data_IF_628335525586
#
_entry.id   IF_628335525586
#
_cell.length_a   1.000
_cell.length_b   1.000
_cell.length_c   1.000
_cell.angle_alpha   90.00
_cell.angle_beta   90.00
_cell.angle_gamma   90.00
#
_symmetry.space_group_name_H-M   'P 1'
#
loop_
_entity.id
_entity.type
_entity.pdbx_description
1 polymer ?
#
# COMPACT_ATOMS: atom_id res chain seq x y z
N UNK A 1 5.03 -9.44 -26.20
CA UNK A 1 4.65 -10.71 -25.90
C UNK A 1 3.15 -11.02 -26.00
N UNK A 2 2.89 -11.98 -26.80
CA UNK A 2 1.32 -12.37 -26.44
C UNK A 2 1.74 -12.84 -25.09
N UNK A 3 0.02 -12.85 -24.51
CA UNK A 3 -0.02 -13.22 -23.49
C UNK A 3 -0.09 -14.90 -23.33
N UNK A 4 0.59 -15.71 -22.56
CA UNK A 4 0.86 -17.28 -22.64
C UNK A 4 1.53 -17.18 -21.15
N UNK A 5 1.14 -19.24 -21.31
CA UNK A 5 1.64 -19.51 -19.52
C UNK A 5 2.98 -19.06 -19.24
N UNK A 6 4.13 -18.42 -19.94
CA UNK A 6 5.53 -18.28 -19.82
C UNK A 6 5.42 -16.96 -19.48
N UNK A 7 5.03 -16.19 -20.06
CA UNK A 7 5.03 -14.73 -20.67
C UNK A 7 4.10 -14.32 -18.90
N UNK A 8 3.08 -15.02 -18.89
CA UNK A 8 2.32 -14.62 -17.29
C UNK A 8 2.99 -14.94 -16.81
N UNK A 9 4.12 -15.85 -16.15
CA UNK A 9 4.58 -16.44 -15.35
C UNK A 9 6.23 -15.36 -15.08
N UNK A 10 6.40 -14.88 -16.03
CA UNK A 10 7.30 -14.04 -16.17
C UNK A 10 6.88 -12.59 -15.47
N UNK A 11 5.88 -12.24 -16.13
CA UNK A 11 5.01 -11.10 -15.56
C UNK A 11 4.63 -10.84 -14.54
N UNK A 12 4.40 -11.97 -13.99
CA UNK A 12 3.67 -12.39 -12.52
C UNK A 12 5.23 -11.98 -11.39
N UNK A 13 6.11 -12.77 -11.82
CA UNK A 13 7.48 -12.95 -10.64
C UNK A 13 8.35 -11.17 -11.15
N UNK A 14 8.40 -10.44 -11.97
CA UNK A 14 8.41 -8.85 -12.18
C UNK A 14 7.85 -8.45 -11.71
N UNK A 15 6.26 -7.93 -11.48
CA UNK A 15 5.46 -7.71 -10.75
C UNK A 15 5.55 -7.67 -8.83
N UNK A 16 5.30 -9.40 -8.65
CA UNK A 16 5.87 -9.34 -7.37
C UNK A 16 7.12 -8.45 -6.62
N UNK A 17 8.26 -8.99 -7.67
CA UNK A 17 9.90 -8.53 -7.53
C UNK A 17 9.49 -6.76 -6.93
N UNK A 18 8.90 -5.75 -8.07
CA UNK A 18 8.53 -4.46 -7.49
C UNK A 18 8.39 -4.02 -6.04
N UNK A 19 7.27 -5.37 -5.61
CA UNK A 19 6.62 -5.01 -4.29
C UNK A 19 7.79 -5.65 -3.36
N UNK A 20 8.32 -6.33 -3.39
CA UNK A 20 9.51 -6.82 -2.46
C UNK A 20 10.82 -6.12 -2.56
N UNK A 21 11.03 -5.23 -3.74
CA UNK A 21 12.18 -4.48 -3.41
C UNK A 21 11.84 -3.23 -2.72
N UNK A 22 10.26 -3.02 -3.09
CA UNK A 22 9.61 -1.35 -2.18
C UNK A 22 10.12 -1.76 -0.62
N UNK A 23 9.59 -3.37 -0.25
CA UNK A 23 9.92 -3.81 1.06
C UNK A 23 11.29 -4.23 1.87
N UNK A 24 12.36 -4.52 0.93
CA UNK A 24 13.69 -4.25 1.04
C UNK A 24 13.64 -3.00 1.63
N UNK A 25 13.29 -2.27 0.81
CA UNK A 25 14.20 -0.60 0.71
C UNK A 25 13.41 -0.17 2.45
N UNK A 26 12.16 -0.28 2.64
CA UNK A 26 11.58 -0.21 3.87
C UNK A 26 11.85 -0.78 4.85
N UNK A 27 12.33 -2.09 4.91
CA UNK A 27 12.71 -2.51 6.12
C UNK A 27 14.19 -2.05 6.24
N UNK A 28 15.37 -2.06 5.47
CA UNK A 28 16.16 -1.72 5.73
C UNK A 28 16.53 -0.15 6.24
N UNK A 29 15.98 1.05 5.96
CA UNK A 29 15.79 2.01 6.18
C UNK A 29 14.92 2.31 7.41
N UNK A 30 13.99 2.29 7.69
CA UNK A 30 13.20 2.31 8.69
C UNK A 30 14.17 2.22 10.07
N UNK A 31 13.63 2.78 10.75
CA UNK A 31 13.60 3.00 12.40
C UNK A 31 13.43 2.59 13.54
N UNK A 32 11.88 2.39 13.48
CA UNK A 32 11.22 1.56 14.59
C UNK A 32 11.34 0.26 14.70
N UNK A 33 11.24 -0.55 15.35
CA UNK A 33 11.60 -1.87 15.42
C UNK A 33 10.46 -2.41 14.89
N UNK A 34 8.74 -2.04 14.76
CA UNK A 34 7.99 -2.48 14.20
C UNK A 34 7.98 -2.87 12.72
N UNK A 35 8.84 -1.54 11.95
CA UNK A 35 8.88 -1.83 10.69
C UNK A 35 10.37 -2.65 10.53
N UNK A 36 11.48 -2.57 11.11
CA UNK A 36 12.52 -3.18 10.71
C UNK A 36 12.78 -4.27 11.30
N UNK A 37 12.50 -4.76 12.47
CA UNK A 37 12.32 -5.89 13.19
C UNK A 37 11.40 -6.79 13.19
N UNK A 38 10.15 -6.30 13.37
CA UNK A 38 8.79 -7.00 13.38
C UNK A 38 8.29 -7.27 11.42
N UNK A 39 8.42 -6.73 10.86
CA UNK A 39 8.22 -6.29 9.46
C UNK A 39 6.49 -6.22 9.13
N UNK A 40 6.33 -5.56 10.28
CA UNK A 40 5.16 -5.19 10.60
C UNK A 40 4.70 -3.56 9.03
N UNK A 41 4.78 -3.96 8.00
CA UNK A 41 4.31 -3.50 6.70
C UNK A 41 3.95 -4.18 5.90
N UNK A 42 3.45 -3.59 4.46
CA UNK A 42 2.86 -4.33 3.23
C UNK A 42 3.39 -2.88 2.13
N UNK A 43 3.84 -3.44 1.14
CA UNK A 43 3.99 -3.31 -0.21
C UNK A 43 3.38 -3.83 -1.65
N UNK A 44 2.90 -3.04 -2.36
CA UNK A 44 1.54 -3.70 -3.03
C UNK A 44 2.02 -2.86 -4.63
N UNK A 45 1.82 -3.09 -5.66
CA UNK A 45 1.29 -2.79 -6.99
C UNK A 45 -0.27 -2.89 -7.54
N UNK A 46 -0.39 -1.58 -7.94
CA UNK A 46 -2.03 -1.46 -8.53
C UNK A 46 -1.79 -1.37 -10.28
N UNK A 47 -2.94 -1.82 -11.09
CA UNK A 47 -3.22 -1.07 -12.08
C UNK A 47 -3.62 -0.41 -12.28
N UNK A 48 -3.68 0.65 -13.43
CA UNK A 48 -4.29 2.16 -13.65
C UNK A 48 -6.20 2.19 -13.29
N UNK A 49 -6.75 1.09 -13.12
CA UNK A 49 -7.85 1.00 -12.21
C UNK A 49 -8.12 0.94 -10.61
N UNK A 50 -6.56 1.08 -10.10
CA UNK A 50 -5.99 0.92 -8.87
C UNK A 50 -6.81 -0.76 -8.24
N UNK A 51 -6.87 -1.65 -8.98
CA UNK A 51 -6.89 -3.03 -8.38
C UNK A 51 -5.28 -3.67 -8.44
N UNK A 52 -5.46 -4.74 -7.10
CA UNK A 52 -4.10 -5.14 -6.77
C UNK A 52 -3.65 -5.86 -7.60
N UNK A 53 -2.26 -5.87 -8.36
CA UNK A 53 -2.13 -7.03 -8.99
C UNK A 53 -0.68 -7.99 -8.46
N UNK A 54 -0.06 -7.36 -7.58
CA UNK A 54 0.66 -7.75 -6.45
C UNK A 54 0.62 -7.41 -5.35
N UNK A 55 1.51 -8.30 -4.23
CA UNK A 55 1.90 -7.67 -3.30
C UNK A 55 2.93 -8.15 -2.36
N UNK A 56 3.87 -7.68 -1.67
CA UNK A 56 5.14 -8.53 -0.79
C UNK A 56 4.04 -9.07 -0.11
N UNK A 57 4.44 -10.64 0.61
CA UNK A 57 3.83 -11.68 1.39
C UNK A 57 4.53 -11.47 3.22
N UNK A 58 3.78 -9.70 3.58
CA UNK A 58 4.45 -9.70 4.73
C UNK A 58 3.34 -9.79 5.90
N UNK A 59 2.43 -9.09 5.78
CA UNK A 59 1.08 -9.62 6.15
C UNK A 59 -0.17 -9.28 5.98
N UNK A 60 -0.71 -9.85 5.87
CA UNK A 60 -2.14 -10.45 5.56
C UNK A 60 -3.46 -9.81 5.85
N UNK A 61 -3.45 -8.94 6.32
CA UNK A 61 -4.55 -8.07 7.20
C UNK A 61 -4.38 -7.04 6.16
N UNK A 62 -3.03 -6.55 5.39
CA UNK A 62 -3.00 -5.44 4.32
C UNK A 62 -4.02 -5.75 3.33
N UNK A 63 -4.16 -7.29 2.98
CA UNK A 63 -5.02 -7.49 1.63
C UNK A 63 -5.89 -6.46 1.38
N UNK A 64 -7.05 -6.84 2.25
CA UNK A 64 -8.18 -6.21 2.67
C UNK A 64 -8.20 -4.86 2.42
N UNK A 65 -7.13 -3.73 3.57
CA UNK A 65 -7.57 -3.04 3.34
C UNK A 65 -6.87 -2.16 3.03
N UNK A 66 -5.48 -2.18 1.87
CA UNK A 66 -4.61 -1.46 1.12
C UNK A 66 -5.67 -1.00 0.00
N UNK A 67 -6.64 -1.96 -0.74
CA UNK A 67 -7.04 -1.44 -1.79
C UNK A 67 -8.13 -0.24 -1.82
N UNK A 68 -8.67 -0.20 -0.45
CA UNK A 68 -9.67 0.70 0.12
C UNK A 68 -8.97 1.74 0.31
N UNK A 69 -7.63 1.91 0.67
CA UNK A 69 -6.67 3.14 1.05
C UNK A 69 -6.50 3.74 -0.82
N UNK A 70 -5.73 3.37 -1.39
CA UNK A 70 -5.74 3.73 -2.50
C UNK A 70 -6.83 4.11 -3.08
N UNK A 71 -8.08 3.30 -3.03
CA UNK A 71 -9.29 4.17 -3.81
C UNK A 71 -10.03 5.37 -3.09
N UNK A 72 -9.69 5.61 -1.70
CA UNK A 72 -10.02 6.41 -1.15
C UNK A 72 -9.17 7.77 -1.60
N UNK A 73 -7.90 7.42 -1.57
CA UNK A 73 -6.69 8.73 -2.58
C UNK A 73 -7.20 9.12 -3.12
N UNK A 74 -7.63 7.85 -4.48
CA UNK A 74 -8.06 8.39 -5.68
C UNK A 74 -9.30 9.35 -5.81
N UNK A 75 -10.67 8.59 -4.57
CA UNK A 75 -11.52 9.60 -4.96
C UNK A 75 -11.24 10.96 -4.34
N UNK A 76 -10.33 10.84 -3.34
CA UNK A 76 -9.99 12.78 -2.54
C UNK A 76 -9.33 13.10 -3.80
N UNK A 77 -8.72 13.00 -4.36
CA UNK A 77 -8.00 13.34 -6.09
C UNK A 77 -8.51 13.28 -7.04
N UNK A 78 -9.92 13.35 -7.73
CA UNK A 78 -10.16 12.56 -9.00
C UNK A 78 -9.38 12.81 -10.55
N UNK A 79 -8.89 13.93 -10.58
CA UNK A 79 -7.80 14.13 -11.26
C UNK A 79 -6.91 13.58 -11.63
N UNK A 80 -6.69 12.56 -10.63
CA UNK A 80 -5.35 11.65 -10.88
C UNK A 80 -4.10 12.52 -9.77
N UNK A 81 -3.07 11.55 -10.01
CA UNK A 81 -1.76 12.09 -8.86
C UNK A 81 -0.82 12.11 -10.19
N UNK A 82 -0.19 13.45 -9.95
CA UNK A 82 0.67 13.78 -10.86
C UNK A 82 2.52 13.31 -10.66
N UNK A 83 3.07 12.57 -11.51
CA UNK A 83 4.60 12.06 -11.24
C UNK A 83 4.97 13.25 -10.08
N UNK A 84 5.85 12.10 -8.84
CA UNK A 84 6.34 12.62 -7.91
C UNK A 84 5.21 13.12 -6.54
N UNK A 85 3.63 13.52 -6.78
CA UNK A 85 2.82 13.10 -6.10
C UNK A 85 3.03 12.06 -4.76
N UNK A 86 2.67 12.11 -3.65
CA UNK A 86 2.58 11.05 -3.00
C UNK A 86 1.37 11.36 -2.12
N UNK A 87 0.22 10.37 -2.20
CA UNK A 87 -0.34 10.36 -0.42
C UNK A 87 -0.75 9.84 0.43
N UNK A 88 -0.87 10.67 1.66
CA UNK A 88 -0.92 9.62 3.13
C UNK A 88 -2.11 9.84 3.54
N UNK A 89 -2.20 8.66 4.31
CA UNK A 89 -3.52 8.17 4.73
C UNK A 89 -3.57 7.38 6.23
N UNK A 90 -4.26 7.30 7.14
CA UNK A 90 -4.32 6.39 7.79
C UNK A 90 -5.90 6.49 8.94
N UNK A 91 -6.97 6.95 8.15
CA UNK A 91 -8.09 7.09 8.64
C UNK A 91 -9.15 5.74 8.66
N UNK A 92 -9.59 5.26 9.58
CA UNK A 92 -9.94 4.04 9.02
C UNK A 92 -11.68 3.86 8.23
N UNK A 93 -12.00 5.08 8.68
CA UNK A 93 -12.94 5.18 7.32
C UNK A 93 -13.17 5.97 6.13
N UNK A 94 -11.56 5.53 5.67
CA UNK A 94 -10.96 5.71 4.45
C UNK A 94 -10.34 4.79 4.05
N UNK A 95 -10.25 3.85 4.54
CA UNK A 95 -9.62 2.63 4.33
C UNK A 95 -8.17 2.65 5.39
N UNK A 96 -8.06 3.22 6.50
CA UNK A 96 -7.22 2.39 7.26
C UNK A 96 -7.81 1.10 7.86
N UNK A 97 -6.71 0.48 8.44
CA UNK A 97 -7.45 -0.69 9.45
C UNK A 97 -7.28 -0.09 10.79
N UNK A 98 -6.43 0.70 11.29
CA UNK A 98 -6.44 1.67 12.41
C UNK A 98 -5.31 2.27 12.52
N UNK A 99 -5.39 3.86 13.07
CA UNK A 99 -4.58 4.45 13.29
C UNK A 99 -2.87 4.88 13.13
N UNK A 100 -2.43 3.62 14.04
CA UNK A 100 -1.20 3.14 13.63
C UNK A 100 -0.48 2.41 12.05
N UNK A 101 -1.59 1.89 11.44
CA UNK A 101 -1.23 2.05 10.44
C UNK A 101 -1.08 2.88 8.89
N UNK A 102 -0.04 3.57 9.00
CA UNK A 102 -0.34 5.01 7.69
C UNK A 102 0.43 4.24 6.49
N UNK A 103 -0.42 4.52 5.76
CA UNK A 103 -0.76 3.92 4.18
C UNK A 103 0.30 5.51 2.88
N UNK A 104 1.00 5.20 2.68
CA UNK A 104 1.77 6.15 1.16
C UNK A 104 1.57 5.32 -0.09
N UNK A 105 0.89 6.26 -0.75
CA UNK A 105 0.44 5.89 -2.27
C UNK A 105 0.66 6.97 -3.17
N UNK A 106 1.36 6.54 -4.35
CA UNK A 106 2.02 7.41 -5.69
C UNK A 106 1.53 6.20 -7.16
N UNK A 107 1.25 7.08 -8.15
CA UNK A 107 1.54 7.26 -9.29
C UNK A 107 2.13 7.11 -9.74
N UNK A 108 2.88 5.67 -10.57
CA UNK A 108 3.81 5.50 -11.53
C UNK A 108 3.53 5.55 -13.25
N UNK A 109 4.70 6.24 -13.67
CA UNK A 109 4.60 6.80 -14.85
C UNK A 109 6.15 6.14 -16.26
N UNK A 110 5.36 5.62 -17.16
CA UNK A 110 6.49 5.59 -18.14
C UNK A 110 6.64 7.15 -19.61
N UNK A 111 7.41 7.34 -20.09
CA UNK A 111 7.73 8.24 -21.28
C UNK A 111 7.11 8.09 -22.13
N UNK A 112 5.85 8.80 -22.94
CA UNK A 112 5.29 8.15 -24.11
C UNK A 112 5.17 9.44 -25.10
N UNK A 113 4.89 9.43 -26.74
CA UNK A 113 4.66 10.38 -27.38
C UNK A 113 4.27 11.45 -27.26
N UNK A 114 3.10 11.60 -26.35
CA UNK A 114 2.59 12.63 -25.81
C UNK A 114 2.87 13.60 -24.25
N UNK A 115 3.70 12.80 -23.88
CA UNK A 115 4.32 12.66 -22.36
C UNK A 115 4.27 12.04 -21.97
N UNK A 116 4.37 11.95 -20.60
CA UNK A 116 3.72 10.48 -19.34
C UNK A 116 2.95 10.12 -19.21
N UNK A 117 2.67 8.72 -19.54
CA UNK A 117 1.65 7.84 -19.47
C UNK A 117 1.68 7.09 -18.10
N UNK A 118 0.36 7.24 -17.61
CA UNK A 118 0.22 6.59 -16.20
C UNK A 118 0.45 4.84 -16.75
N UNK A 119 1.14 4.29 -15.73
CA UNK A 119 1.68 2.73 -15.71
C UNK A 119 0.49 2.35 -14.70
N UNK A 120 0.37 2.75 -13.74
CA UNK A 120 -0.27 2.53 -12.42
C UNK A 120 -0.09 2.75 -11.22
N UNK A 121 -0.06 2.00 -9.83
CA UNK A 121 0.12 2.90 -8.36
C UNK A 121 1.04 1.78 -7.48
N UNK A 122 1.39 2.68 -6.92
CA UNK A 122 2.16 1.64 -5.74
C UNK A 122 1.83 2.50 -4.87
N UNK A 123 1.93 1.26 -3.46
CA UNK A 123 1.64 1.60 -2.12
C UNK A 123 2.13 1.08 -1.45
N UNK A 124 2.77 1.55 -0.29
CA UNK A 124 3.00 0.81 1.13
C UNK A 124 2.21 1.12 2.24
N UNK A 125 1.94 0.32 3.24
CA UNK A 125 1.57 0.86 4.74
C UNK A 125 2.76 0.48 5.67
N UNK A 126 2.91 0.83 6.77
CA UNK A 126 3.36 0.34 8.15
C UNK A 126 3.07 1.20 9.71
N UNK A 127 3.02 0.03 10.01
CA UNK A 127 2.68 -0.03 11.79
C UNK A 127 4.00 1.06 12.29
N UNK A 128 3.35 2.27 12.34
CA UNK A 128 4.20 2.85 13.48
C UNK A 128 3.81 3.47 15.06
N UNK A 129 4.99 2.89 15.44
CA UNK A 129 4.64 2.34 17.12
C UNK A 129 4.06 3.47 17.75
N UNK A 130 3.62 4.64 17.63
CA UNK A 130 3.48 5.90 18.54
C UNK A 130 2.66 7.27 17.74
N UNK A 131 1.04 7.24 17.26
CA UNK A 131 0.17 8.06 16.48
C UNK A 131 0.00 8.77 17.57
N UNK A 132 0.10 8.87 19.03
CA UNK A 132 -0.30 10.57 19.79
C UNK A 132 -1.88 10.19 20.07
N UNK A 133 -1.80 8.83 20.73
CA UNK A 133 -3.49 8.60 21.40
C UNK A 133 -3.43 8.81 22.88
N UNK A 134 -4.36 8.16 23.50
CA UNK A 134 -4.50 8.67 24.65
C UNK A 134 -3.37 7.67 25.69
N UNK A 135 -2.91 6.83 25.42
CA UNK A 135 -1.85 6.55 26.13
C UNK A 135 -0.89 5.91 25.40
N UNK A 136 0.45 5.82 25.64
CA UNK A 136 1.69 5.63 24.59
C UNK A 136 1.53 4.30 24.38
N UNK A 137 1.56 3.86 23.20
CA UNK A 137 1.97 2.84 22.21
C UNK A 137 0.88 2.80 20.56
N UNK A 138 0.51 1.86 20.51
CA UNK A 138 -0.29 1.81 18.93
C UNK A 138 -1.80 1.48 19.36
N UNK A 139 -2.34 0.73 20.66
CA UNK A 139 -3.63 0.51 20.69
C UNK A 139 -3.85 0.95 22.14
N UNK A 140 -4.57 1.74 22.17
CA UNK A 140 -4.62 2.58 23.65
C UNK A 140 -6.16 1.69 23.77
N UNK A 141 -6.71 1.31 25.43
CA UNK A 141 -8.18 1.17 25.73
C UNK A 141 -9.01 2.43 25.63
N UNK A 142 -9.69 2.75 24.44
CA UNK A 142 -10.17 4.12 23.90
C UNK A 142 -11.98 3.85 23.99
N UNK A 143 -12.28 4.58 23.89
CA UNK A 143 -14.03 4.79 23.86
C UNK A 143 -14.38 5.65 22.42
N UNK A 144 -13.65 6.21 21.64
CA UNK A 144 -13.83 6.84 20.51
C UNK A 144 -12.52 6.90 19.87
N UNK A 145 -12.29 7.30 18.38
CA UNK A 145 -11.49 7.05 17.56
C UNK A 145 -10.41 8.56 18.11
N UNK A 146 -10.68 9.37 18.10
CA UNK A 146 -9.61 10.59 18.64
C UNK A 146 -8.96 10.14 19.96
N UNK A 147 -9.36 9.81 20.75
CA UNK A 147 -8.40 9.05 22.06
C UNK A 147 -7.49 8.23 21.26
N UNK A 148 -7.10 7.40 20.31
CA UNK A 148 -6.10 6.53 19.55
C UNK A 148 -5.21 7.20 18.96
N UNK A 149 -5.50 8.38 18.44
CA UNK A 149 -4.54 9.51 17.87
C UNK A 149 -5.12 10.03 17.18
N UNK A 150 -3.50 10.72 16.16
CA UNK A 150 -3.84 11.50 14.86
C UNK A 150 -4.74 10.52 13.82
N UNK A 151 -5.59 11.25 13.26
CA UNK A 151 -6.35 11.05 12.19
C UNK A 151 -5.79 12.03 10.70
N UNK A 152 -5.51 11.27 9.90
CA UNK A 152 -4.69 11.40 8.46
C UNK A 152 -5.69 11.14 7.71
N UNK A 153 -6.55 12.05 7.29
CA UNK A 153 -7.27 11.82 5.87
C UNK A 153 -6.18 11.98 4.82
N UNK A 154 -6.99 11.65 3.42
CA UNK A 154 -5.73 11.65 2.01
C UNK A 154 -5.76 13.11 1.95
N UNK A 155 -4.12 13.16 2.00
CA UNK A 155 -3.75 14.37 1.61
C UNK A 155 -2.43 14.37 1.19
N UNK A 156 -1.95 15.30 0.51
CA UNK A 156 -0.40 15.23 -0.38
C UNK A 156 0.64 15.39 0.79
N UNK A 157 1.36 14.29 0.76
CA UNK A 157 2.76 14.55 1.01
C UNK A 157 3.74 15.10 0.68
N UNK A 158 3.77 14.69 -1.01
CA UNK A 158 4.49 15.43 -1.98
C UNK A 158 3.92 15.79 -2.54
N UNK A 159 4.38 16.61 -3.36
CA UNK A 159 3.46 17.47 -4.58
C UNK A 159 4.61 17.79 -6.20
N UNK A 160 4.65 17.00 -6.80
CA UNK A 160 5.41 16.87 -7.78
C UNK A 160 6.91 17.08 -7.43
N UNK A 161 6.82 15.68 -6.69
CA UNK A 161 8.64 15.65 -6.03
C UNK A 161 8.87 16.42 -4.93
N UNK A 162 8.26 17.86 -4.55
CA UNK A 162 8.30 18.65 -3.04
C UNK A 162 7.66 18.11 -2.35
N UNK A 163 8.58 17.21 -0.81
CA UNK A 163 8.00 17.18 0.16
C UNK A 163 7.26 18.19 0.97
N UNK A 164 6.28 17.72 1.17
CA UNK A 164 5.39 18.63 2.55
C UNK A 164 6.01 18.60 3.95
N UNK A 165 6.83 19.51 4.38
CA UNK A 165 7.92 19.19 5.36
C UNK A 165 7.17 19.90 6.84
N UNK A 166 5.99 20.27 6.43
CA UNK A 166 4.83 21.11 7.28
C UNK A 166 3.86 19.99 7.76
N UNK A 167 3.40 19.22 6.79
CA UNK A 167 2.96 18.02 7.52
C UNK A 167 3.20 16.63 8.04
N UNK A 168 4.64 16.53 7.74
CA UNK A 168 5.51 16.02 8.48
C UNK A 168 6.05 16.19 9.75
N UNK A 169 6.05 17.73 9.80
CA UNK A 169 6.36 18.69 11.43
C UNK A 169 5.17 18.15 11.84
N UNK A 170 4.31 18.18 11.34
CA UNK A 170 2.82 18.67 12.17
C UNK A 170 2.56 16.41 12.98
N UNK A 171 3.10 15.50 11.65
CA UNK A 171 2.44 14.47 12.32
C UNK A 171 3.40 13.70 13.43
N UNK A 172 4.91 14.13 13.02
CA UNK A 172 5.86 13.75 13.88
C UNK A 172 5.54 14.61 15.40
N UNK A 173 4.87 15.63 15.14
CA UNK A 173 4.56 16.17 17.19
C UNK A 173 3.97 16.04 17.86
N UNK A 174 2.91 15.39 16.98
CA UNK A 174 2.05 14.43 17.84
C UNK A 174 2.32 12.85 18.20
N UNK A 175 3.59 12.78 18.02
CA UNK A 175 3.98 11.37 18.70
C UNK A 175 4.72 11.46 19.30
N UNK A 176 4.69 10.75 20.41
CA UNK A 176 6.17 10.93 21.86
C UNK A 176 7.03 10.18 21.02
N UNK A 177 7.28 9.22 19.66
CA UNK A 177 8.78 9.14 19.26
C UNK A 177 9.02 9.65 17.92
N UNK A 178 8.97 10.87 18.23
CA UNK A 178 9.15 11.86 16.36
C UNK A 178 9.98 11.75 15.78
N UNK A 179 11.39 11.16 16.07
CA UNK A 179 12.64 10.47 15.62
C UNK A 179 12.32 9.52 14.96
N UNK A 180 11.79 8.64 15.65
CA UNK A 180 11.44 6.86 14.63
C UNK A 180 10.20 7.61 13.52
N UNK A 181 9.57 8.40 13.89
CA UNK A 181 8.17 8.59 12.92
C UNK A 181 8.45 9.48 11.79
N UNK A 182 9.59 10.20 11.64
CA UNK A 182 10.13 10.94 10.53
C UNK A 182 11.12 9.87 10.06
N UNK A 183 11.79 9.16 10.73
CA UNK A 183 12.57 7.94 9.99
C UNK A 183 12.13 7.05 8.92
N UNK A 184 11.01 6.31 10.01
CA UNK A 184 9.76 5.71 8.93
C UNK A 184 9.07 6.70 8.44
N UNK A 185 8.68 7.25 8.02
CA UNK A 185 8.27 8.24 7.20
C UNK A 185 8.78 8.53 5.83
N UNK A 186 10.05 8.77 5.88
CA UNK A 186 11.14 9.19 5.20
C UNK A 186 11.49 7.44 4.36
N UNK A 187 11.49 6.02 5.05
CA UNK A 187 11.56 5.08 5.02
C UNK A 187 10.84 4.81 3.50
N UNK A 188 9.14 4.62 4.09
CA UNK A 188 8.00 4.80 3.29
C UNK A 188 8.24 5.78 2.06
N UNK A 189 8.71 6.92 2.29
CA UNK A 189 8.91 7.50 0.51
C UNK A 189 10.08 6.55 -0.05
N UNK A 190 10.71 6.27 0.39
CA UNK A 190 11.85 5.53 -0.22
C UNK A 190 11.72 4.60 -0.52
N UNK A 191 10.54 3.82 0.13
CA UNK A 191 10.37 2.06 -0.07
C UNK A 191 9.71 2.78 -1.60
N UNK A 192 7.87 3.95 -1.68
CA UNK A 192 7.49 4.40 -2.84
C UNK A 192 8.38 4.37 -4.07
N UNK A 193 9.39 4.95 -3.82
CA UNK A 193 10.09 5.42 -5.39
C UNK A 193 11.24 4.59 -5.94
N UNK A 194 11.37 3.52 -4.88
CA UNK A 194 11.85 2.37 -5.34
C UNK A 194 10.94 2.10 -6.07
N UNK A 195 9.70 1.38 -5.94
CA UNK A 195 8.55 1.06 -6.36
C UNK A 195 7.89 1.63 -7.54
N UNK A 196 8.20 2.93 -7.69
CA UNK A 196 7.76 3.65 -9.26
C UNK A 196 8.54 3.76 -10.25
N UNK A 197 9.82 3.60 -9.53
CA UNK A 197 11.34 3.23 -10.65
C UNK A 197 11.45 1.62 -11.01
N UNK A 198 11.03 0.87 -10.23
CA UNK A 198 10.73 -0.74 -10.19
C UNK A 198 9.76 -0.95 -11.81
N UNK A 199 8.70 -0.10 -11.60
CA UNK A 199 7.60 -0.40 -12.26
C UNK A 199 8.06 -0.09 -13.84
N UNK A 200 8.56 1.46 -13.35
CA UNK A 200 8.90 2.22 -14.84
C UNK A 200 9.75 1.43 -15.67
N UNK A 201 10.84 0.86 -15.13
CA UNK A 201 11.95 -0.01 -15.88
C UNK A 201 10.98 -1.16 -16.49
N UNK A 202 10.07 -1.87 -15.84
CA UNK A 202 9.10 -2.77 -16.59
C UNK A 202 8.82 -1.76 -17.85
N UNK A 203 7.99 -1.27 -17.43
CA UNK A 203 7.41 -0.20 -18.65
C UNK A 203 8.02 0.16 -19.87
N UNK A 204 9.28 0.50 -19.88
CA UNK A 204 10.19 1.29 -20.51
C UNK A 204 10.91 0.13 -21.27
N UNK A 205 11.06 -1.92 -20.85
CA UNK A 205 11.74 -2.34 -21.32
C UNK A 205 10.51 -3.61 -22.22
N UNK A 206 9.33 -3.25 -21.81
CA UNK A 206 8.50 -4.16 -22.56
C UNK A 206 7.01 -3.32 -23.15
N UNK A 207 7.04 -2.01 -22.78
CA UNK A 207 6.01 -1.38 -23.53
C UNK A 207 4.55 -1.51 -22.38
N UNK A 208 4.23 0.15 -22.53
CA UNK A 208 2.90 0.42 -21.81
C UNK A 208 2.46 -0.66 -21.76
N UNK A 209 1.58 -0.63 -23.33
CA UNK A 209 0.23 -2.09 -23.43
C UNK A 209 0.36 -3.12 -23.23
N UNK A 210 2.41 -3.83 -23.18
CA UNK A 210 2.18 -5.09 -23.08
C UNK A 210 1.82 -5.11 -21.46
N UNK A 211 2.74 -4.43 -20.62
CA UNK A 211 2.67 -3.88 -19.10
C UNK A 211 1.11 -4.42 -18.55
N UNK A 212 0.39 -3.49 -19.36
CA UNK A 212 -1.11 -3.59 -18.80
C UNK A 212 -2.07 -4.72 -19.02
N UNK A 213 -1.91 -5.23 -20.59
CA UNK A 213 -2.47 -6.34 -20.66
C UNK A 213 -1.63 -7.50 -19.88
N UNK A 214 -0.65 -7.52 -19.07
CA UNK A 214 -0.21 -9.21 -18.57
C UNK A 214 -0.91 -8.34 -16.93
N UNK A 215 -0.80 -6.94 -16.39
CA UNK A 215 -1.83 -6.68 -15.19
C UNK A 215 -2.80 -7.43 -15.49
N UNK A 216 -3.67 -6.91 -16.64
CA UNK A 216 -5.32 -7.35 -16.55
C UNK A 216 -4.93 -9.10 -16.65
N UNK A 217 -4.38 -9.93 -17.46
CA UNK A 217 -4.02 -11.42 -17.67
C UNK A 217 -4.05 -11.89 -16.13
N UNK A 218 -3.08 -11.40 -15.32
CA UNK A 218 -3.04 -11.93 -13.47
C UNK A 218 -4.07 -11.74 -13.03
N UNK A 219 -5.14 -10.68 -12.87
CA UNK A 219 -5.92 -10.67 -12.21
C UNK A 219 -7.25 -11.70 -12.69
N UNK A 220 -7.67 -11.23 -14.10
CA UNK A 220 -8.36 -12.51 -14.80
C UNK A 220 -7.84 -14.09 -14.23
N UNK A 221 -6.49 -14.27 -14.26
CA UNK A 221 -6.24 -15.41 -14.14
C UNK A 221 -6.56 -16.62 -12.00
N UNK A 222 -6.12 -14.81 -11.31
CA UNK A 222 -6.62 -14.96 -10.02
C UNK A 222 -8.04 -15.22 -9.55
N UNK A 223 -8.99 -14.46 -10.75
CA UNK A 223 -10.22 -14.64 -10.24
C UNK A 223 -10.36 -16.11 -10.89
N UNK A 224 -10.62 -16.28 -12.04
CA UNK A 224 -10.73 -18.06 -12.31
C UNK A 224 -10.31 -19.04 -11.58
N UNK A 225 -9.28 -18.74 -11.08
CA UNK A 225 -8.45 -19.71 -9.93
C UNK A 225 -9.16 -19.51 -9.02
N UNK A 226 -9.88 -18.63 -8.41
CA UNK A 226 -10.58 -18.38 -7.08
C UNK A 226 -11.80 -18.88 -7.03
N UNK A 227 -12.45 -18.60 -8.04
CA UNK A 227 -13.69 -19.15 -8.71
C UNK A 227 -14.01 -20.20 -8.88
N UNK A 228 -12.90 -21.32 -9.35
CA UNK A 228 -13.11 -22.93 -9.31
C UNK A 228 -12.76 -23.30 -8.03
N UNK A 229 -12.42 -22.52 -7.39
CA UNK A 229 -11.55 -23.09 -5.81
C UNK A 229 -12.67 -23.15 -5.17
N UNK A 230 -13.87 -21.74 -5.45
CA UNK A 230 -14.90 -22.04 -4.56
C UNK A 230 -15.81 -23.31 -4.62
N UNK A 231 -16.43 -23.47 -6.42
CA UNK A 231 -16.78 -24.79 -6.37
C UNK A 231 -16.35 -26.00 -6.27
N UNK A 232 -15.16 -25.79 -5.55
CA UNK A 232 -14.69 -27.02 -5.38
C UNK A 232 -15.27 -27.19 -3.87
N UNK A 233 -16.03 -25.92 -2.60
CA UNK A 233 -16.08 -26.10 -1.69
C UNK A 233 -17.74 -26.91 -1.52
N UNK A 234 -17.85 -27.95 -0.55
CA UNK A 234 -19.20 -28.18 -0.50
C UNK A 234 -20.54 -27.72 0.41
N UNK A 235 -21.51 -27.77 -0.35
CA UNK A 235 -22.40 -26.86 0.04
C UNK A 235 -23.20 -27.32 1.32
N UNK A 236 -22.60 -28.53 1.63
CA UNK A 236 -23.22 -28.81 3.04
C UNK A 236 -22.94 -27.79 4.58
N UNK A 237 -24.06 -26.85 4.82
CA UNK A 237 -23.86 -26.77 6.08
C UNK A 237 -22.52 -27.20 7.07
N UNK A 238 -21.03 -26.12 7.07
CA UNK A 238 -20.59 -26.14 8.00
C UNK A 238 -21.01 -25.88 9.30
N UNK A 239 -19.94 -26.61 10.11
CA UNK A 239 -20.47 -26.43 11.57
C UNK A 239 -19.36 -24.98 11.83
N UNK A 240 -20.29 -24.25 12.26
CA UNK A 240 -19.83 -22.71 12.38
C UNK A 240 -19.74 -22.85 14.37
N UNK A 241 -17.96 -22.24 14.78
CA UNK A 241 -17.66 -21.83 15.95
C UNK A 241 -17.83 -20.70 16.00
N UNK A 242 -19.06 -20.42 17.40
CA UNK A 242 -18.93 -19.00 17.83
C UNK A 242 -18.49 -18.91 18.64
N UNK A 243 -17.23 -17.93 18.59
CA UNK A 243 -15.94 -17.33 19.79
C UNK A 243 -16.22 -16.26 20.16
N UNK A 244 -16.50 -15.90 21.47
CA UNK A 244 -16.93 -15.40 22.40
C UNK A 244 -14.90 -14.85 23.07
N UNK A 245 -15.26 -13.00 23.62
CA UNK A 245 -14.21 -12.62 23.66
C UNK A 245 -14.92 -12.11 25.01
N UNK A 246 -14.99 -11.94 26.11
CA UNK A 246 -15.23 -10.92 27.25
C UNK A 246 -14.48 -10.00 27.06
N UNK A 247 -14.62 -8.56 26.42
CA UNK A 247 -13.75 -7.16 27.39
C UNK A 247 -13.79 -7.40 29.13
N UNK A 248 -12.38 -7.37 29.67
CA UNK A 248 -12.53 -7.51 30.80
C UNK A 248 -11.92 -5.70 31.07
#
# INVERSE_FOLDING_TARGET
>A
MPVDAISLEVFKNMFISVSEEMGVALQRTSYSTNMKERQDFSCALFNPAAEMVAQAAHQPVHLGAMPASVQAALQTFPRGLRPGDIIILNDPYMGGSHLPDITLVAAAYTDGPDGKQLIGYVSNRGHHSDVGGMAPGSMPLSTELYQEGLIIPPLKLSRGGRINHEVIALICRNSRTPDDRQGDLAAQIASIRVGEKRLSEIAERYGLDETHEHMDALLDYSERLTRRRITEIPTAPTASTTTWTTMA
#
